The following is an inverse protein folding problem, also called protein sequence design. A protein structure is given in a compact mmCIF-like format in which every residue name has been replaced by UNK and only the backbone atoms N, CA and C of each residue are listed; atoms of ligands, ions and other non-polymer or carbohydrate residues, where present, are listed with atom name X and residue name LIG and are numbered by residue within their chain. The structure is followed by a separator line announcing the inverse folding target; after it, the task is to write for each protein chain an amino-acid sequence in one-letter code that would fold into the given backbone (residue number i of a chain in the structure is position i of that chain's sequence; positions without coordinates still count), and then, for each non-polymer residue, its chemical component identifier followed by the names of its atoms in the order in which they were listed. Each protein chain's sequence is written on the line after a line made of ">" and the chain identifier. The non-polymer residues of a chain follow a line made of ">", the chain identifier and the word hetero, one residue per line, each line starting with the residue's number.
data_IF_381668974208
#
_entry.id   IF_381668974208
#
_cell.length_a   1.000
_cell.length_b   1.000
_cell.length_c   1.000
_cell.angle_alpha   90.00
_cell.angle_beta   90.00
_cell.angle_gamma   90.00
#
_symmetry.space_group_name_H-M   'P 1'
#
loop_
_entity.id
_entity.type
_entity.pdbx_description
1 polymer ?
#
# COMPACT_ATOMS: atom_id res chain seq x y z
N UNK A 1 -5.05 22.77 3.35
CA UNK A 1 -4.34 21.83 3.50
C UNK A 1 -3.52 22.04 4.50
N UNK A 2 -3.35 20.91 5.68
CA UNK A 2 -2.80 21.44 7.07
C UNK A 2 -1.09 21.17 6.41
N UNK A 3 -0.38 22.39 6.36
CA UNK A 3 1.08 22.77 6.05
C UNK A 3 1.65 21.53 6.74
N UNK A 4 1.97 21.32 8.21
CA UNK A 4 2.82 19.97 8.48
C UNK A 4 3.07 19.18 7.67
N UNK A 5 1.85 18.51 7.28
CA UNK A 5 1.28 17.48 6.60
C UNK A 5 1.93 17.35 5.14
N UNK A 6 1.91 18.70 4.76
CA UNK A 6 2.58 18.56 3.18
C UNK A 6 4.18 18.53 3.55
N UNK A 7 4.34 19.49 4.37
CA UNK A 7 5.87 19.28 4.64
C UNK A 7 6.19 17.50 5.16
N UNK A 8 5.73 17.00 5.69
CA UNK A 8 6.71 15.69 6.04
C UNK A 8 5.76 14.76 4.21
N UNK A 9 5.13 15.07 3.80
CA UNK A 9 5.27 14.43 2.52
C UNK A 9 6.59 15.26 1.22
N UNK A 10 6.54 16.93 1.67
CA UNK A 10 7.56 16.59 0.55
C UNK A 10 8.83 16.41 0.91
N UNK A 11 9.20 16.34 2.26
CA UNK A 11 10.21 16.06 2.84
C UNK A 11 10.61 14.39 2.75
N UNK A 12 9.50 13.52 2.64
CA UNK A 12 9.79 11.85 2.44
C UNK A 12 9.40 11.72 0.96
N UNK A 13 9.04 12.58 0.00
CA UNK A 13 9.55 12.74 -1.50
C UNK A 13 10.55 13.45 -1.90
N UNK A 14 11.10 13.86 -0.85
CA UNK A 14 12.81 14.66 -1.23
C UNK A 14 14.01 13.82 -0.68
N UNK A 15 13.65 13.40 0.48
CA UNK A 15 14.58 12.20 0.56
C UNK A 15 14.93 10.84 -0.10
N UNK A 16 13.50 10.31 -0.82
CA UNK A 16 12.89 9.18 -1.65
C UNK A 16 13.77 9.73 -2.90
N UNK A 17 13.90 10.53 -3.17
CA UNK A 17 14.57 11.19 -4.52
C UNK A 17 16.21 11.04 -4.29
N UNK A 18 16.46 11.68 -3.31
CA UNK A 18 18.16 11.88 -2.95
C UNK A 18 18.65 10.41 -2.85
N UNK A 19 18.01 9.52 -2.14
CA UNK A 19 18.46 8.17 -2.41
C UNK A 19 17.84 7.56 -4.18
N UNK A 20 17.60 7.76 -4.11
CA UNK A 20 17.61 6.98 -5.78
C UNK A 20 18.00 7.85 -6.82
N UNK A 21 18.70 9.37 -6.78
CA UNK A 21 19.92 9.96 -7.26
C UNK A 21 21.09 9.21 -6.92
N UNK A 22 21.61 9.11 -5.44
CA UNK A 22 22.47 8.30 -4.56
C UNK A 22 22.75 7.54 -5.45
N UNK A 23 21.88 6.52 -5.46
CA UNK A 23 21.52 5.19 -6.12
C UNK A 23 21.90 5.02 -7.75
N UNK A 24 21.92 6.09 -8.55
CA UNK A 24 22.05 6.45 -9.79
C UNK A 24 23.54 6.66 -9.82
N UNK A 25 24.43 7.27 -8.75
CA UNK A 25 25.78 7.37 -8.41
C UNK A 25 26.21 9.17 -8.67
N UNK A 26 24.87 10.03 -8.47
CA UNK A 26 25.05 11.23 -8.27
C UNK A 26 25.26 11.68 -6.60
N UNK A 27 25.57 12.73 -6.56
CA UNK A 27 26.43 13.14 -4.93
C UNK A 27 26.52 14.50 -5.11
N UNK A 28 26.71 15.19 -3.80
CA UNK A 28 25.95 16.42 -3.10
C UNK A 28 27.48 17.16 -4.09
N UNK A 29 27.13 18.32 -4.58
CA UNK A 29 27.77 19.51 -5.16
C UNK A 29 26.95 20.94 -5.11
N UNK A 30 28.19 21.79 -5.17
CA UNK A 30 27.15 23.46 -4.86
C UNK A 30 26.41 23.57 -5.72
N UNK A 31 26.54 22.87 -7.02
CA UNK A 31 25.96 22.85 -8.11
C UNK A 31 25.96 22.11 -8.78
N UNK A 32 24.37 22.06 -9.96
CA UNK A 32 24.40 20.97 -10.57
C UNK A 32 25.11 20.69 -11.74
N UNK A 33 26.05 19.79 -11.99
CA UNK A 33 26.51 19.43 -12.84
C UNK A 33 26.74 17.90 -13.41
N UNK A 34 25.93 17.42 -14.56
CA UNK A 34 25.90 16.46 -14.96
C UNK A 34 27.12 15.35 -15.84
N UNK A 35 28.09 16.32 -16.12
CA UNK A 35 29.29 15.42 -16.30
C UNK A 35 29.93 14.62 -15.17
N UNK A 36 30.04 15.50 -13.96
CA UNK A 36 30.33 15.47 -12.74
C UNK A 36 29.49 14.57 -11.92
N UNK A 37 28.21 14.47 -12.31
CA UNK A 37 27.27 13.85 -11.34
C UNK A 37 26.95 14.56 -9.80
N UNK A 38 26.88 15.60 -10.15
CA UNK A 38 26.75 16.89 -8.94
C UNK A 38 25.53 17.10 -9.30
N UNK A 39 24.47 17.47 -7.77
CA UNK A 39 23.47 18.17 -7.45
C UNK A 39 23.40 18.94 -6.18
N UNK A 40 22.94 20.53 -6.12
CA UNK A 40 22.86 21.04 -5.21
C UNK A 40 21.86 20.75 -4.04
N UNK A 41 21.17 20.22 -4.93
CA UNK A 41 19.65 19.75 -4.34
C UNK A 41 19.64 18.16 -3.46
N UNK A 42 20.84 17.25 -3.54
CA UNK A 42 21.44 16.36 -3.03
C UNK A 42 21.86 16.51 -1.39
N UNK A 43 20.75 16.96 -0.95
CA UNK A 43 21.00 17.20 0.76
C UNK A 43 19.33 17.13 1.52
N UNK A 44 19.76 17.19 2.63
CA UNK A 44 18.15 16.97 3.50
C UNK A 44 17.77 17.95 3.30
N UNK A 45 16.04 17.92 3.18
CA UNK A 45 15.08 18.95 2.86
C UNK A 45 15.07 20.24 3.90
N UNK A 46 15.37 20.19 4.65
CA UNK A 46 15.34 20.96 5.99
C UNK A 46 16.36 22.05 5.81
N UNK A 47 17.56 21.44 5.09
CA UNK A 47 18.41 22.40 5.20
C UNK A 47 18.55 23.23 3.18
N UNK A 48 17.61 22.92 2.79
CA UNK A 48 17.33 23.71 0.98
C UNK A 48 16.65 24.65 1.32
N UNK A 49 17.22 26.01 0.16
CA UNK A 49 16.92 27.26 0.14
C UNK A 49 14.90 27.32 -0.16
N UNK A 50 14.58 28.25 0.57
CA UNK A 50 13.03 28.19 0.62
C UNK A 50 12.63 28.21 -0.58
N UNK A 51 13.01 28.70 -1.74
CA UNK A 51 12.89 28.58 -3.28
C UNK A 51 12.25 27.01 -3.58
N UNK A 52 13.14 26.20 -3.47
CA UNK A 52 13.11 25.00 -3.46
C UNK A 52 12.13 23.67 -2.76
N UNK A 53 12.34 24.45 -1.26
CA UNK A 53 11.10 23.74 -0.37
C UNK A 53 9.59 23.93 -0.89
N UNK A 54 9.50 24.86 -1.57
CA UNK A 54 8.58 25.67 -2.15
C UNK A 54 7.77 25.00 -3.37
N UNK A 55 9.01 24.69 -3.96
CA UNK A 55 8.55 24.50 -5.26
C UNK A 55 8.82 22.51 -4.82
N UNK A 56 9.62 21.71 -4.11
CA UNK A 56 9.21 20.41 -4.00
C UNK A 56 7.70 20.02 -3.15
N UNK A 57 7.00 21.42 -2.57
CA UNK A 57 5.77 20.98 -1.90
C UNK A 57 4.55 21.51 -2.78
N UNK A 58 4.62 22.09 -3.44
CA UNK A 58 3.93 22.54 -5.07
C UNK A 58 3.56 21.20 -6.09
N UNK A 59 5.16 20.22 -5.92
CA UNK A 59 5.10 19.38 -6.73
C UNK A 59 4.41 17.77 -6.10
N UNK A 60 4.46 18.01 -5.07
CA UNK A 60 3.55 17.12 -4.12
C UNK A 60 2.31 17.45 -4.21
N UNK A 61 1.54 18.39 -3.92
CA UNK A 61 0.61 19.17 -4.16
C UNK A 61 -0.04 18.61 -5.53
N UNK A 62 0.79 18.68 -6.66
CA UNK A 62 0.39 18.96 -8.04
C UNK A 62 -0.11 17.38 -8.37
N UNK A 63 0.79 16.54 -7.67
CA UNK A 63 1.11 15.07 -7.78
C UNK A 63 -0.05 14.12 -7.35
N UNK A 64 -0.85 14.66 -6.52
CA UNK A 64 -2.18 14.07 -5.95
C UNK A 64 -1.85 12.90 -4.97
N UNK A 65 -0.36 13.13 -4.38
CA UNK A 65 0.56 12.54 -3.48
C UNK A 65 -0.21 12.38 -2.06
N UNK A 66 -0.85 13.31 -1.55
CA UNK A 66 -2.02 13.08 -0.66
C UNK A 66 -3.31 12.56 -0.64
N UNK A 67 -3.67 12.82 -1.42
CA UNK A 67 -5.06 12.16 -1.87
C UNK A 67 -4.83 10.37 -1.90
N UNK A 68 -4.03 10.05 -2.48
CA UNK A 68 -3.00 8.61 -2.75
C UNK A 68 -2.90 8.28 -1.70
N UNK A 69 -2.29 8.83 -0.22
CA UNK A 69 -1.90 8.09 0.74
C UNK A 69 -3.25 8.21 1.87
N UNK A 70 -3.98 8.97 1.36
CA UNK A 70 -5.56 9.08 2.11
C UNK A 70 -6.11 7.60 2.05
N UNK A 71 -6.53 7.41 0.50
CA UNK A 71 -6.62 6.15 -0.12
C UNK A 71 -5.70 5.02 0.69
N UNK A 72 -4.70 5.14 0.61
CA UNK A 72 -3.57 3.76 1.65
C UNK A 72 -3.95 3.31 2.75
N UNK A 73 -4.48 4.42 3.74
CA UNK A 73 -5.31 4.04 4.65
C UNK A 73 -6.64 3.91 5.10
N UNK A 74 -7.69 2.83 4.84
CA UNK A 74 -8.64 2.72 5.02
C UNK A 74 -8.98 2.29 6.50
N UNK A 75 -8.84 2.55 7.45
CA UNK A 75 -9.37 1.87 8.86
C UNK A 75 -10.57 0.98 9.02
N UNK A 76 -11.12 0.16 8.57
CA UNK A 76 -12.77 0.15 8.51
C UNK A 76 -12.99 -0.81 9.61
N UNK A 77 -13.88 -0.50 10.37
CA UNK A 77 -14.43 0.08 11.79
C UNK A 77 -15.57 -0.93 12.46
N UNK A 78 -15.81 -1.41 13.53
CA UNK A 78 -17.36 -1.63 13.65
C UNK A 78 -17.46 -3.39 12.82
N UNK A 79 -18.65 -4.24 12.64
CA UNK A 79 -19.01 -5.17 12.26
C UNK A 79 -18.76 -5.15 10.88
N UNK A 80 -18.78 -4.12 10.25
CA UNK A 80 -18.29 -3.93 8.49
C UNK A 80 -16.90 -3.63 8.47
N UNK A 81 -15.77 -3.91 9.35
CA UNK A 81 -15.02 -3.84 8.89
C UNK A 81 -14.16 -5.03 7.91
N UNK A 82 -14.25 -4.68 6.95
CA UNK A 82 -13.29 -6.08 5.57
C UNK A 82 -12.56 -6.84 6.72
N UNK A 83 -12.62 -7.68 6.97
CA UNK A 83 -11.54 -8.50 7.78
C UNK A 83 -10.19 -7.85 7.55
N UNK A 84 -9.77 -7.50 8.05
CA UNK A 84 -8.32 -7.53 8.26
C UNK A 84 -7.69 -8.42 8.19
N UNK A 85 -6.62 -8.39 7.01
CA UNK A 85 -5.99 -10.04 6.66
C UNK A 85 -5.23 -10.38 8.01
N UNK A 86 -5.02 -9.81 8.67
CA UNK A 86 -3.70 -10.50 10.39
C UNK A 86 -4.66 -10.73 11.38
N UNK A 87 -6.03 -10.71 10.94
CA UNK A 87 -7.00 -11.86 12.32
C UNK A 87 -7.71 -12.56 11.42
N UNK A 88 -7.77 -12.94 10.63
CA UNK A 88 -8.15 -14.39 9.77
C UNK A 88 -7.51 -15.38 10.49
N UNK A 89 -8.18 -16.27 10.37
CA UNK A 89 -7.41 -18.02 11.38
C UNK A 89 -8.12 -19.05 10.25
N UNK A 90 -7.41 -19.83 10.12
CA UNK A 90 -7.82 -21.07 9.68
C UNK A 90 -9.24 -21.81 10.22
N UNK A 91 -9.89 -22.36 9.29
CA UNK A 91 -11.39 -23.14 9.85
C UNK A 91 -12.21 -21.70 9.79
N UNK A 92 -11.96 -20.60 9.16
CA UNK A 92 -12.88 -19.13 9.53
C UNK A 92 -13.70 -19.35 8.10
N UNK A 93 -14.91 -18.95 8.21
CA UNK A 93 -15.47 -18.75 7.33
C UNK A 93 -15.51 -17.64 6.71
N UNK A 94 -15.64 -17.18 5.36
CA UNK A 94 -15.23 -15.98 4.76
C UNK A 94 -16.16 -16.30 3.40
N UNK A 95 -16.60 -15.02 2.89
CA UNK A 95 -17.67 -14.56 1.94
C UNK A 95 -16.33 -13.57 0.64
N UNK A 96 -16.96 -14.22 -0.46
CA UNK A 96 -16.16 -12.99 -1.83
C UNK A 96 -17.27 -11.55 -1.65
N UNK A 97 -16.18 -10.50 -1.65
CA UNK A 97 -16.77 -9.22 -1.34
C UNK A 97 -16.90 -9.06 -3.21
N UNK A 98 -15.91 -9.47 -4.25
CA UNK A 98 -15.84 -8.94 -5.18
C UNK A 98 -16.04 -10.47 -6.40
N UNK A 99 -17.22 -10.85 -6.49
CA UNK A 99 -17.20 -12.30 -6.84
C UNK A 99 -16.47 -12.59 -8.20
N UNK A 100 -16.26 -11.13 -9.44
CA UNK A 100 -15.56 -10.90 -10.72
C UNK A 100 -13.86 -11.11 -11.19
N UNK A 101 -13.58 -11.58 -10.20
CA UNK A 101 -11.70 -12.10 -9.58
C UNK A 101 -11.44 -13.38 -9.68
N UNK A 102 -12.22 -14.64 -9.83
CA UNK A 102 -11.78 -15.76 -9.86
C UNK A 102 -12.22 -16.53 -10.69
N UNK A 103 -11.04 -16.46 -12.22
CA UNK A 103 -11.16 -17.14 -13.43
C UNK A 103 -11.61 -18.41 -13.22
N UNK A 104 -12.80 -19.13 -13.72
CA UNK A 104 -12.69 -20.27 -13.83
C UNK A 104 -13.15 -21.09 -12.31
N UNK A 105 -13.54 -20.59 -11.46
CA UNK A 105 -14.04 -21.08 -10.75
C UNK A 105 -15.66 -20.75 -10.17
N UNK A 106 -16.34 -22.06 -10.17
CA UNK A 106 -17.77 -21.51 -10.07
C UNK A 106 -18.05 -21.09 -8.22
N UNK A 107 -18.21 -19.98 -7.94
CA UNK A 107 -18.16 -19.65 -6.57
C UNK A 107 -19.90 -18.49 -6.62
N UNK A 108 -20.33 -18.88 -6.09
CA UNK A 108 -21.71 -17.82 -5.91
C UNK A 108 -21.87 -16.72 -5.16
N UNK A 109 -22.24 -16.03 -5.54
CA UNK A 109 -22.03 -14.67 -4.46
C UNK A 109 -22.47 -14.72 -3.10
N UNK A 110 -23.27 -15.79 -2.50
CA UNK A 110 -23.74 -16.12 -1.39
C UNK A 110 -22.73 -17.47 -1.09
N UNK A 111 -21.68 -18.17 -1.07
CA UNK A 111 -21.16 -18.70 -1.46
C UNK A 111 -20.25 -18.66 0.04
N UNK A 112 -19.95 -19.35 1.26
CA UNK A 112 -19.40 -19.10 2.54
C UNK A 112 -18.30 -20.34 2.17
N UNK A 113 -17.07 -19.93 1.80
CA UNK A 113 -15.62 -20.74 1.81
C UNK A 113 -15.44 -20.52 3.35
N UNK A 114 -14.45 -21.56 3.38
CA UNK A 114 -13.50 -22.10 4.57
C UNK A 114 -12.02 -21.73 4.37
N UNK A 115 -11.22 -21.18 5.22
CA UNK A 115 -9.88 -20.67 5.45
C UNK A 115 -9.31 -21.72 5.75
N UNK A 116 -8.98 -23.05 4.36
CA UNK A 116 -8.25 -24.08 5.04
C UNK A 116 -6.63 -23.96 5.17
N UNK A 117 -5.52 -23.06 4.47
CA UNK A 117 -4.56 -22.46 5.54
C UNK A 117 -4.17 -21.26 5.09
N UNK A 118 -3.32 -20.73 6.03
CA UNK A 118 -2.50 -19.67 5.55
C UNK A 118 -0.89 -19.62 5.59
N UNK A 119 -0.51 -19.09 4.55
CA UNK A 119 1.00 -19.22 4.19
C UNK A 119 1.51 -17.90 4.82
N UNK A 120 2.84 -18.39 5.49
CA UNK A 120 3.44 -16.78 5.78
C UNK A 120 4.89 -17.11 5.12
N UNK A 121 5.82 -16.11 5.42
CA UNK A 121 7.32 -16.32 4.81
C UNK A 121 8.07 -16.18 5.79
N UNK A 122 9.56 -16.00 5.45
CA UNK A 122 10.34 -16.25 6.51
C UNK A 122 10.61 -15.17 7.57
N UNK A 123 9.54 -13.96 7.25
CA UNK A 123 9.52 -13.01 8.61
C UNK A 123 8.29 -13.48 9.26
N UNK A 124 7.31 -14.42 9.10
CA UNK A 124 6.06 -14.58 9.60
C UNK A 124 5.07 -13.37 8.83
N UNK A 125 5.48 -13.03 7.69
CA UNK A 125 4.47 -12.13 7.51
C UNK A 125 3.19 -13.39 6.39
N UNK A 126 1.98 -12.47 6.41
CA UNK A 126 0.92 -14.04 5.99
C UNK A 126 0.89 -13.21 4.28
N UNK A 127 0.89 -14.08 3.88
CA UNK A 127 1.18 -13.73 2.48
C UNK A 127 0.45 -14.46 1.58
N UNK A 128 -0.40 -15.32 1.45
CA UNK A 128 -1.21 -16.50 1.06
C UNK A 128 -2.46 -16.55 1.95
N UNK A 129 -3.81 -16.44 1.60
CA UNK A 129 -4.97 -17.36 2.42
C UNK A 129 -5.47 -18.21 1.36
N UNK A 130 -5.82 -19.54 1.69
CA UNK A 130 -6.10 -20.89 0.99
C UNK A 130 -7.51 -20.87 1.29
N UNK A 131 -8.58 -20.35 0.36
CA UNK A 131 -10.38 -20.65 0.89
C UNK A 131 -10.71 -22.24 -0.05
N UNK A 132 -10.98 -22.87 0.51
CA UNK A 132 -12.05 -23.98 0.29
C UNK A 132 -13.45 -23.57 0.14
N UNK A 133 -13.76 -23.81 -1.24
CA UNK A 133 -15.77 -23.14 -1.72
C UNK A 133 -16.32 -24.80 -1.19
N UNK A 134 -17.54 -24.21 -0.91
CA UNK A 134 -18.80 -25.24 -1.02
C UNK A 134 -19.02 -25.84 -2.16
N UNK A 135 -18.19 -25.36 -3.79
CA UNK A 135 -18.28 -26.52 -4.89
C UNK A 135 -16.90 -27.53 -4.85
N UNK A 136 -16.01 -27.26 -3.47
CA UNK A 136 -14.67 -27.81 -4.04
C UNK A 136 -13.79 -27.24 -4.44
N UNK A 137 -14.00 -26.11 -5.27
CA UNK A 137 -12.96 -25.33 -5.43
C UNK A 137 -12.33 -24.69 -4.71
N UNK A 138 -10.48 -24.52 -5.11
CA UNK A 138 -9.44 -23.92 -3.90
C UNK A 138 -9.07 -23.00 -4.65
N UNK A 139 -9.34 -21.80 -4.13
CA UNK A 139 -8.80 -20.57 -4.59
C UNK A 139 -7.57 -19.63 -3.62
N UNK A 140 -6.56 -19.14 -3.92
CA UNK A 140 -5.69 -18.48 -3.15
C UNK A 140 -6.12 -16.87 -3.35
N UNK A 141 -5.88 -16.09 -2.16
CA UNK A 141 -6.33 -14.90 -1.93
C UNK A 141 -4.87 -14.19 -1.17
N UNK A 142 -4.52 -12.81 -1.85
CA UNK A 142 -3.32 -12.33 -1.20
C UNK A 142 -3.59 -10.87 -0.49
N UNK A 143 -3.11 -10.45 0.35
CA UNK A 143 -3.40 -9.13 1.05
C UNK A 143 -3.68 -7.75 0.40
N UNK A 144 -3.19 -7.88 -1.18
CA UNK A 144 -3.72 -6.75 -1.96
C UNK A 144 -5.30 -6.60 -2.43
N UNK A 145 -5.43 -8.18 -2.78
CA UNK A 145 -6.70 -8.32 -3.24
C UNK A 145 -7.91 -7.93 -2.44
N UNK A 146 -8.09 -7.90 -1.03
CA UNK A 146 -9.34 -6.95 -0.55
C UNK A 146 -10.66 -7.49 -1.56
N UNK A 147 -10.72 -9.25 -1.26
CA UNK A 147 -11.82 -9.84 -1.79
C UNK A 147 -12.45 -10.78 -0.83
N UNK A 148 -11.97 -10.72 0.51
CA UNK A 148 -12.40 -11.95 1.12
C UNK A 148 -12.89 -11.03 2.43
N UNK A 149 -14.61 -11.02 2.89
CA UNK A 149 -15.49 -11.15 4.35
C UNK A 149 -15.43 -12.07 5.20
N UNK A 150 -15.46 -11.89 6.66
CA UNK A 150 -16.28 -12.69 7.54
C UNK A 150 -18.11 -13.09 7.09
N UNK A 151 -18.33 -13.94 7.66
CA UNK A 151 -19.43 -14.43 7.65
C UNK A 151 -20.16 -13.63 8.51
N UNK A 152 -20.58 -12.92 9.21
CA UNK A 152 -20.51 -12.40 10.04
C UNK A 152 -20.94 -10.88 10.03
N UNK A 153 -20.85 -10.24 8.87
CA UNK A 153 -20.73 -8.51 8.41
C UNK A 153 -22.21 -8.76 7.80
N UNK A 154 -23.05 -8.64 8.40
CA UNK A 154 -24.76 -8.24 7.29
C UNK A 154 -25.40 -7.51 8.65
N UNK A 155 -25.54 -6.25 8.17
CA UNK A 155 -26.35 -5.37 8.49
C UNK A 155 -26.66 -4.09 7.68
#
# INVERSE_FOLDING_TARGET
>A
MNSIVLDHIALAAHELWVLRMRSGGWRFGDHYDAAARTHDAIQSFLTLGERDQRHARQSVEASGAVAILEQCLDYPRGPHAATVWLDLVEGQRVRLINADLVEGCRIEKHDLGMIESIITDSAGQRTLVRVRWPSGDLTEHAPGDNDLALEESQY
#
